data_IF_468656186577
#
_entry.id   IF_468656186577
#
_cell.length_a   1.000
_cell.length_b   1.000
_cell.length_c   1.000
_cell.angle_alpha   90.00
_cell.angle_beta   90.00
_cell.angle_gamma   90.00
#
_symmetry.space_group_name_H-M   'P 1'
#
loop_
_entity.id
_entity.type
_entity.pdbx_description
1 polymer ?
#
# COMPACT_ATOMS: atom_id res chain seq x y z
N UNK A 1 -17.16 -18.40 -30.07
CA UNK A 1 -17.02 -17.03 -29.64
C UNK A 1 -16.89 -16.96 -28.03
N UNK A 2 -16.12 -16.66 -27.91
CA UNK A 2 -15.02 -16.54 -26.54
C UNK A 2 -15.97 -15.31 -25.99
N UNK A 3 -16.16 -15.20 -24.64
CA UNK A 3 -16.94 -13.84 -24.26
C UNK A 3 -15.55 -13.27 -23.51
N UNK A 4 -15.92 -11.98 -23.69
CA UNK A 4 -14.90 -10.97 -23.11
C UNK A 4 -14.44 -10.94 -21.80
N UNK A 5 -13.16 -11.12 -21.08
CA UNK A 5 -13.32 -11.41 -19.90
C UNK A 5 -13.22 -9.56 -19.16
N UNK A 6 -14.63 -9.94 -18.86
CA UNK A 6 -14.78 -8.63 -17.54
C UNK A 6 -13.93 -8.36 -16.25
N UNK A 7 -12.71 -7.15 -16.23
CA UNK A 7 -11.89 -6.92 -15.53
C UNK A 7 -12.61 -6.56 -14.57
N UNK A 8 -13.19 -6.68 -13.51
CA UNK A 8 -14.29 -5.89 -12.63
C UNK A 8 -13.05 -5.33 -11.91
N UNK A 9 -13.15 -4.33 -12.20
CA UNK A 9 -12.56 -3.10 -11.08
C UNK A 9 -12.75 -2.83 -10.04
N UNK A 10 -12.39 -3.61 -9.52
CA UNK A 10 -13.03 -2.89 -7.58
C UNK A 10 -12.76 -1.68 -7.14
N UNK A 11 -12.85 -0.60 -8.03
CA UNK A 11 -12.77 0.77 -7.31
C UNK A 11 -14.12 1.25 -7.71
N UNK A 12 -15.21 1.13 -7.02
CA UNK A 12 -16.62 1.70 -7.12
C UNK A 12 -16.71 2.84 -6.18
N UNK A 13 -15.99 2.27 -4.77
CA UNK A 13 -16.16 3.26 -3.43
C UNK A 13 -15.86 4.52 -3.64
N UNK A 14 -13.83 4.13 -3.57
CA UNK A 14 -13.13 5.56 -3.90
C UNK A 14 -13.77 6.66 -4.92
N UNK A 15 -14.19 6.03 -5.98
CA UNK A 15 -14.09 7.30 -6.95
C UNK A 15 -15.94 8.07 -6.78
N UNK A 16 -16.85 7.56 -5.92
CA UNK A 16 -17.87 8.51 -5.50
C UNK A 16 -17.39 9.20 -4.21
N UNK A 17 -16.86 8.45 -3.58
CA UNK A 17 -16.19 9.84 -2.35
C UNK A 17 -15.15 10.91 -2.75
N UNK A 18 -14.40 10.21 -3.65
CA UNK A 18 -13.32 11.60 -4.25
C UNK A 18 -14.24 12.55 -4.88
N UNK A 19 -15.42 12.69 -5.44
CA UNK A 19 -15.91 13.73 -5.98
C UNK A 19 -16.41 14.70 -4.95
N UNK A 20 -16.45 14.44 -3.57
CA UNK A 20 -16.96 14.69 -2.55
C UNK A 20 -15.60 15.37 -1.63
N UNK A 21 -15.00 14.91 -2.06
CA UNK A 21 -13.40 15.36 -1.65
C UNK A 21 -12.74 16.71 -2.37
N UNK A 22 -13.19 16.96 -3.52
CA UNK A 22 -12.71 18.32 -4.06
C UNK A 22 -12.44 19.41 -3.32
N UNK A 23 -11.37 20.00 -3.33
CA UNK A 23 -10.96 21.18 -2.55
C UNK A 23 -11.02 20.89 -1.06
N UNK A 24 -11.24 19.80 -0.36
CA UNK A 24 -11.20 19.30 0.68
C UNK A 24 -9.82 18.32 0.99
N UNK A 25 -9.32 17.17 0.36
CA UNK A 25 -8.35 16.91 0.54
C UNK A 25 -7.42 17.03 -0.71
N UNK A 26 -6.23 16.35 -0.38
CA UNK A 26 -5.16 16.25 -1.62
C UNK A 26 -5.34 15.13 -2.68
N UNK A 27 -5.78 14.94 -3.62
CA UNK A 27 -6.13 14.09 -4.28
C UNK A 27 -5.17 12.91 -4.50
N UNK A 28 -5.28 11.59 -4.26
CA UNK A 28 -4.56 10.16 -3.85
C UNK A 28 -3.94 10.02 -4.87
N UNK A 29 -3.03 10.01 -5.14
CA UNK A 29 -1.77 9.10 -6.03
C UNK A 29 -1.43 7.92 -6.18
N UNK A 30 -0.81 6.76 -6.97
CA UNK A 30 -0.97 5.77 -7.18
C UNK A 30 -0.10 5.51 -7.97
N UNK A 31 1.25 4.46 -7.69
CA UNK A 31 1.98 3.29 -8.92
C UNK A 31 1.49 2.29 -8.52
N UNK A 32 0.77 1.57 -10.08
CA UNK A 32 0.40 0.34 -10.10
C UNK A 32 1.49 -0.48 -10.72
N UNK A 33 1.92 -1.54 -10.23
CA UNK A 33 3.01 -2.14 -10.68
C UNK A 33 2.73 -3.57 -11.22
N UNK A 34 3.12 -3.75 -12.53
CA UNK A 34 2.75 -4.98 -13.39
C UNK A 34 3.37 -6.11 -13.16
N UNK A 35 3.43 -7.36 -12.49
CA UNK A 35 3.74 -8.37 -12.27
C UNK A 35 2.76 -9.63 -12.21
N UNK A 36 3.65 -10.81 -12.21
CA UNK A 36 2.63 -12.00 -11.77
C UNK A 36 2.31 -11.74 -10.55
N UNK A 37 1.40 -13.02 -10.28
CA UNK A 37 1.16 -13.61 -8.67
C UNK A 37 2.43 -14.14 -8.40
N UNK A 38 2.42 -14.01 -6.27
CA UNK A 38 3.56 -14.19 -6.01
C UNK A 38 3.56 -13.95 -5.04
N UNK A 39 4.16 -15.09 -3.73
CA UNK A 39 4.28 -15.23 -2.29
C UNK A 39 5.18 -14.23 -1.68
N UNK A 40 6.06 -13.16 -2.14
CA UNK A 40 6.62 -11.91 -1.88
C UNK A 40 6.88 -10.69 -2.19
N UNK A 41 5.96 -9.93 -1.81
CA UNK A 41 6.07 -8.68 -2.28
C UNK A 41 6.98 -7.45 -1.61
N UNK A 42 8.38 -7.64 -1.75
CA UNK A 42 9.46 -6.51 -0.99
C UNK A 42 9.52 -5.06 -1.81
N UNK A 43 9.65 -3.57 -1.04
CA UNK A 43 9.55 -2.67 -1.43
C UNK A 43 10.56 -1.78 -0.84
N UNK A 44 11.33 -0.82 -0.66
CA UNK A 44 11.78 0.44 0.52
C UNK A 44 11.14 1.34 -0.21
N UNK A 45 10.63 2.64 0.54
CA UNK A 45 9.97 3.95 0.79
C UNK A 45 11.11 4.77 1.57
N UNK A 46 10.95 6.23 1.07
CA UNK A 46 11.37 7.25 1.76
C UNK A 46 10.81 7.96 1.81
N UNK A 47 10.30 9.03 2.81
CA UNK A 47 9.18 9.74 2.73
C UNK A 47 10.08 11.18 2.82
N UNK A 48 10.05 12.32 2.05
CA UNK A 48 10.86 13.57 1.82
C UNK A 48 10.26 14.69 1.98
N UNK A 49 8.63 14.33 2.58
CA UNK A 49 7.63 15.22 2.97
C UNK A 49 6.43 14.78 3.27
N UNK A 50 5.85 15.27 4.40
CA UNK A 50 4.89 15.13 5.15
C UNK A 50 3.88 16.03 5.58
N UNK A 51 2.54 15.43 6.24
CA UNK A 51 1.63 16.61 6.63
C UNK A 51 1.01 15.45 7.83
N UNK A 52 0.36 15.63 8.85
CA UNK A 52 -0.81 15.29 9.69
C UNK A 52 -1.89 14.97 9.06
N UNK A 53 -2.43 13.70 9.35
CA UNK A 53 -3.32 12.90 8.35
C UNK A 53 -3.17 12.74 6.74
N UNK A 54 -1.57 11.76 6.81
CA UNK A 54 -1.14 11.54 5.51
C UNK A 54 -1.25 9.76 5.81
N UNK A 55 -1.45 8.92 4.65
CA UNK A 55 -0.53 7.43 4.63
C UNK A 55 -0.29 7.47 3.78
N UNK A 56 1.29 6.88 3.56
CA UNK A 56 1.81 6.66 2.88
C UNK A 56 1.96 5.27 2.51
N UNK A 57 1.80 4.39 1.76
CA UNK A 57 1.17 3.25 1.67
C UNK A 57 2.89 2.30 0.88
N UNK A 58 3.33 1.67 1.28
CA UNK A 58 4.53 0.97 0.46
C UNK A 58 4.25 -0.71 -0.29
N UNK A 59 3.49 -1.25 0.08
CA UNK A 59 3.09 -2.51 -0.38
C UNK A 59 1.52 -2.31 0.24
N UNK A 60 0.56 -2.73 -1.54
CA UNK A 60 -0.54 -2.90 -1.84
C UNK A 60 -0.87 -3.94 -2.54
N UNK A 61 -1.93 -4.85 -2.20
CA UNK A 61 -2.10 -6.09 -3.11
C UNK A 61 -3.42 -6.04 -3.34
N UNK A 62 -4.37 -7.21 -3.98
CA UNK A 62 -5.57 -7.23 -4.15
C UNK A 62 -6.48 -7.48 -2.80
N UNK A 63 -6.03 -7.77 -1.44
CA UNK A 63 -6.34 -8.63 -0.26
C UNK A 63 -5.65 -7.53 0.76
N UNK A 64 -5.03 -6.56 0.72
CA UNK A 64 -4.71 -5.77 1.87
C UNK A 64 -3.23 -4.77 1.52
N UNK A 65 -3.02 -3.60 2.28
CA UNK A 65 -1.86 -2.81 2.50
C UNK A 65 -1.13 -2.52 3.61
N UNK A 66 0.02 -2.10 3.52
CA UNK A 66 1.30 -2.43 4.30
C UNK A 66 1.65 -0.95 4.29
N UNK A 67 2.13 0.26 5.08
CA UNK A 67 2.43 1.00 4.99
C UNK A 67 3.02 2.04 5.98
N UNK A 68 3.07 3.20 6.42
CA UNK A 68 2.93 4.24 7.35
C UNK A 68 1.82 5.18 7.60
N UNK A 69 1.73 5.94 8.52
CA UNK A 69 0.30 7.08 8.49
C UNK A 69 1.45 8.12 9.56
N UNK A 70 1.25 9.42 9.03
CA UNK A 70 1.08 10.37 10.11
C UNK A 70 -0.28 11.17 10.56
N UNK A 71 -0.65 10.43 11.77
CA UNK A 71 -1.74 10.51 12.32
C UNK A 71 -2.18 12.05 12.47
N UNK A 72 -3.39 12.27 12.08
CA UNK A 72 -3.90 13.84 12.59
C UNK A 72 -3.68 14.76 13.77
N UNK A 73 -3.26 13.74 14.69
CA UNK A 73 -2.47 14.56 16.04
C UNK A 73 -1.11 14.78 15.94
N UNK A 74 0.00 13.92 14.64
CA UNK A 74 1.37 14.15 14.12
C UNK A 74 1.47 12.89 14.69
N UNK A 75 1.11 11.66 15.46
CA UNK A 75 1.94 10.59 16.11
C UNK A 75 2.03 9.38 14.54
N UNK A 76 3.13 9.26 14.46
CA UNK A 76 3.07 8.09 13.57
C UNK A 76 3.20 6.24 13.86
N UNK A 77 2.77 6.26 12.96
CA UNK A 77 2.66 4.62 13.23
C UNK A 77 3.38 3.80 12.19
N UNK A 78 3.43 2.40 12.02
CA UNK A 78 3.18 1.36 11.31
C UNK A 78 1.45 0.84 10.97
N UNK A 79 1.08 0.57 9.86
CA UNK A 79 -0.13 0.00 9.74
C UNK A 79 -0.49 -1.26 8.69
N UNK A 80 -0.90 -2.10 9.05
CA UNK A 80 -0.74 -3.59 8.31
C UNK A 80 -2.72 -4.14 8.08
N UNK A 81 -3.14 -3.62 6.99
CA UNK A 81 -4.68 -4.42 6.94
C UNK A 81 -4.81 -5.89 6.36
N UNK A 82 -5.63 -6.41 6.10
CA UNK A 82 -6.23 -7.56 5.19
C UNK A 82 -7.67 -7.51 5.53
N UNK A 83 -7.88 -7.51 3.93
CA UNK A 83 -9.63 -7.12 3.60
C UNK A 83 -10.73 -8.31 4.14
N UNK A 84 -11.59 -8.27 4.72
CA UNK A 84 -12.56 -9.59 4.99
C UNK A 84 -12.88 -10.64 3.30
N UNK A 85 -13.04 -11.58 3.12
CA UNK A 85 -14.17 -12.13 2.15
C UNK A 85 -15.67 -11.92 2.47
N UNK A 86 -16.04 -11.43 1.82
CA UNK A 86 -17.79 -10.98 1.35
C UNK A 86 -17.67 -9.62 1.44
N UNK A 87 -19.01 -9.05 1.59
CA UNK A 87 -19.75 -7.58 1.42
C UNK A 87 -19.16 -6.22 2.39
N UNK A 88 -19.12 -5.08 1.97
CA UNK A 88 -18.78 -4.38 2.55
C UNK A 88 -19.50 -3.33 4.01
N UNK A 89 -20.17 -4.28 4.43
CA UNK A 89 -21.14 -3.71 5.51
C UNK A 89 -20.36 -4.40 6.86
N UNK A 90 -20.01 -4.22 7.84
CA UNK A 90 -19.00 -4.43 8.68
C UNK A 90 -20.06 -5.85 9.81
N UNK A 91 -21.30 -5.30 9.79
CA UNK A 91 -21.99 -5.79 10.41
C UNK A 91 -22.85 -7.42 9.83
N UNK A 92 -22.76 -7.56 8.44
CA UNK A 92 -23.05 -8.61 7.27
C UNK A 92 -22.22 -9.49 6.89
N UNK A 93 -20.97 -9.52 7.69
CA UNK A 93 -19.73 -9.97 7.41
C UNK A 93 -20.13 -11.17 8.56
N UNK A 94 -20.30 -12.83 8.02
CA UNK A 94 -20.40 -13.50 9.21
C UNK A 94 -18.53 -14.07 9.74
N UNK A 95 -19.07 -14.38 10.98
CA UNK A 95 -17.67 -14.77 11.20
C UNK A 95 -16.81 -15.62 10.71
N UNK A 96 -17.19 -16.61 10.09
CA UNK A 96 -16.06 -17.56 9.12
C UNK A 96 -15.93 -17.18 8.32
N UNK A 97 -16.30 -15.87 7.57
CA UNK A 97 -16.08 -15.01 6.57
C UNK A 97 -14.78 -13.86 6.88
N UNK A 98 -14.46 -13.97 8.21
CA UNK A 98 -13.72 -12.86 8.92
C UNK A 98 -12.49 -12.92 8.59
N UNK A 99 -11.49 -12.08 8.02
CA UNK A 99 -10.01 -11.83 8.62
C UNK A 99 -9.93 -12.21 9.51
N UNK A 100 -8.72 -13.81 10.16
CA UNK A 100 -8.60 -13.99 11.56
C UNK A 100 -6.83 -13.65 11.77
N UNK A 101 -6.79 -13.17 12.83
CA UNK A 101 -5.51 -12.86 13.37
C UNK A 101 -4.74 -14.30 13.43
N UNK A 102 -3.28 -14.24 13.28
CA UNK A 102 -2.85 -15.72 12.89
C UNK A 102 -1.14 -15.66 13.90
N UNK A 103 -0.90 -14.51 13.68
CA UNK A 103 0.46 -13.83 14.62
C UNK A 103 0.26 -12.05 14.49
N UNK A 104 1.13 -12.18 15.99
CA UNK A 104 1.61 -10.62 16.25
C UNK A 104 2.98 -10.65 17.20
N UNK A 105 3.68 -9.62 16.51
CA UNK A 105 4.60 -9.11 17.70
C UNK A 105 3.51 -8.12 19.25
N UNK A 106 4.49 -8.71 20.02
CA UNK A 106 3.99 -7.67 21.41
C UNK A 106 3.17 -6.71 21.53
N UNK A 107 4.16 -5.37 20.49
CA UNK A 107 3.89 -4.11 20.52
C UNK A 107 2.45 -3.92 19.32
N UNK A 108 2.53 -4.71 18.71
CA UNK A 108 1.40 -4.81 17.49
C UNK A 108 -0.12 -4.74 18.14
N UNK A 109 -0.85 -3.68 18.26
CA UNK A 109 -2.51 -3.48 18.50
C UNK A 109 -2.94 -3.79 17.41
N UNK A 110 -4.04 -4.53 17.58
CA UNK A 110 -5.06 -5.19 17.05
C UNK A 110 -6.36 -4.32 16.28
N UNK A 111 -6.88 -4.19 15.44
CA UNK A 111 -8.15 -4.18 15.63
C UNK A 111 -9.10 -4.09 14.53
N UNK A 112 -10.18 -3.89 13.84
CA UNK A 112 -10.85 -3.94 12.89
C UNK A 112 -11.50 -2.43 12.25
N UNK A 113 -11.70 -2.91 11.00
CA UNK A 113 -11.88 -1.34 10.23
C UNK A 113 -13.23 -1.43 9.53
N UNK A 114 -14.10 -0.70 8.87
CA UNK A 114 -14.88 -0.42 8.67
C UNK A 114 -15.45 0.69 7.90
N UNK A 115 -16.33 0.48 6.94
CA UNK A 115 -17.03 2.26 6.35
C UNK A 115 -16.58 1.69 4.50
N UNK A 116 -15.50 1.63 4.72
CA UNK A 116 -15.31 1.60 3.14
C UNK A 116 -14.54 0.05 2.72
N UNK A 117 -15.54 -0.73 3.43
CA UNK A 117 -14.99 -2.58 3.02
C UNK A 117 -14.94 -2.88 4.86
N UNK A 118 -14.42 -4.15 5.05
CA UNK A 118 -14.36 -4.52 6.38
C UNK A 118 -12.89 -5.03 6.68
N UNK A 119 -12.01 -5.63 7.38
CA UNK A 119 -11.05 -6.21 7.59
C UNK A 119 -10.99 -6.01 8.85
N UNK A 120 -9.49 -6.89 9.44
CA UNK A 120 -8.14 -7.05 10.19
C UNK A 120 -7.58 -6.08 9.66
N UNK A 121 -7.05 -4.80 10.91
CA UNK A 121 -6.01 -3.91 10.92
C UNK A 121 -5.55 -4.33 11.80
N UNK A 122 -3.80 -3.69 12.26
CA UNK A 122 -2.53 -3.68 13.66
C UNK A 122 -2.01 -2.12 13.20
N UNK A 123 -1.67 -2.24 14.27
CA UNK A 123 -0.95 -1.43 14.32
C UNK A 123 0.61 -0.84 14.93
N UNK A 124 1.43 -0.85 14.51
CA UNK A 124 2.33 -0.48 15.37
C UNK A 124 3.28 0.84 15.83
N UNK A 125 3.49 1.70 17.02
CA UNK A 125 4.24 2.19 16.80
C UNK A 125 5.57 3.07 16.78
N UNK A 126 5.83 3.84 15.89
CA UNK A 126 6.92 3.57 14.98
C UNK A 126 7.29 5.26 14.40
N UNK A 127 8.00 6.13 15.18
CA UNK A 127 8.36 7.38 14.93
C UNK A 127 9.42 7.71 14.19
N UNK A 128 8.93 6.73 12.31
CA UNK A 128 9.54 7.20 11.67
C UNK A 128 9.76 8.68 10.98
N UNK A 129 11.21 8.85 10.13
CA UNK A 129 11.95 10.15 10.06
C UNK A 129 11.65 10.88 8.60
N UNK A 130 11.57 11.49 8.09
CA UNK A 130 12.04 12.00 6.68
C UNK A 130 13.33 11.97 6.15
N UNK A 131 13.27 11.09 5.23
CA UNK A 131 14.69 10.91 4.76
C UNK A 131 15.17 9.43 5.17
N UNK A 132 14.28 8.64 5.99
CA UNK A 132 14.90 7.48 6.45
C UNK A 132 13.87 6.43 5.67
N UNK A 133 14.90 5.07 5.24
CA UNK A 133 14.64 4.20 4.38
C UNK A 133 13.92 3.40 5.03
N UNK A 134 12.65 3.37 4.88
CA UNK A 134 12.21 2.20 5.03
C UNK A 134 11.98 0.98 4.49
N UNK A 135 11.75 -0.20 5.18
CA UNK A 135 11.87 -1.51 4.39
C UNK A 135 11.10 -2.00 4.65
N UNK A 136 10.01 -2.77 3.70
CA UNK A 136 9.13 -3.42 4.15
C UNK A 136 9.06 -4.96 3.10
N UNK A 137 8.26 -5.64 3.54
CA UNK A 137 8.08 -7.27 2.91
C UNK A 137 6.56 -7.60 3.48
N UNK A 138 5.59 -7.91 2.84
CA UNK A 138 4.83 -8.82 2.50
C UNK A 138 4.87 -10.04 1.83
N UNK A 139 4.54 -11.23 2.65
CA UNK A 139 4.77 -12.75 2.46
C UNK A 139 3.19 -13.14 2.29
N UNK A 140 3.01 -13.87 1.50
CA UNK A 140 1.70 -14.81 1.42
C UNK A 140 1.87 -16.48 1.36
N UNK A 141 0.83 -17.32 2.56
CA UNK A 141 0.91 -18.51 2.42
C UNK A 141 -0.55 -19.26 1.99
N UNK A 142 -0.76 -19.71 0.86
CA UNK A 142 -1.73 -20.39 0.83
C UNK A 142 -2.41 -21.77 1.77
N UNK A 143 -3.50 -21.79 2.46
CA UNK A 143 -3.64 -22.73 2.92
C UNK A 143 -5.58 -23.37 3.04
N UNK A 144 -5.36 -24.06 1.60
CA UNK A 144 -6.93 -24.72 1.53
C UNK A 144 -7.46 -23.29 0.66
N UNK A 145 -8.55 -22.62 1.12
CA UNK A 145 -9.20 -21.14 0.36
C UNK A 145 -8.97 -20.11 1.72
N UNK A 146 -8.10 -20.30 1.68
CA UNK A 146 -7.58 -18.88 2.83
C UNK A 146 -6.33 -19.07 2.45
N UNK A 147 -5.53 -17.65 2.37
CA UNK A 147 -4.25 -17.05 2.39
C UNK A 147 -3.85 -16.33 3.66
N UNK A 148 -3.16 -16.69 4.25
CA UNK A 148 -2.02 -16.22 5.45
C UNK A 148 -0.96 -14.83 4.74
N UNK A 149 -1.58 -13.82 4.96
CA UNK A 149 -0.86 -12.94 4.52
C UNK A 149 0.28 -12.46 6.23
N UNK A 150 1.74 -12.01 5.71
CA UNK A 150 2.35 -11.69 6.75
C UNK A 150 3.24 -10.22 6.38
N UNK A 151 2.80 -9.08 7.43
CA UNK A 151 3.66 -7.92 7.22
C UNK A 151 4.91 -7.85 7.73
N UNK A 152 6.05 -7.34 7.49
CA UNK A 152 7.35 -7.73 8.24
C UNK A 152 7.44 -6.22 7.48
N UNK A 153 8.50 -5.42 8.75
CA UNK A 153 9.10 -3.95 8.42
C UNK A 153 10.69 -4.21 9.21
N UNK A 154 11.94 -3.48 8.76
CA UNK A 154 13.08 -3.30 9.00
C UNK A 154 12.88 -2.29 9.87
N UNK A 155 13.48 -2.63 11.46
CA UNK A 155 13.65 -1.17 12.06
C UNK A 155 14.75 -1.16 12.21
N UNK A 156 14.81 0.28 11.76
CA UNK A 156 16.42 0.33 11.57
C UNK A 156 17.28 0.99 12.86
N UNK A 157 16.60 0.85 14.11
CA UNK A 157 17.07 1.32 15.47
C UNK A 157 17.84 -0.13 15.72
N UNK A 158 17.17 -0.90 15.86
CA UNK A 158 16.85 -2.25 16.44
C UNK A 158 18.22 -3.33 15.06
N UNK A 159 17.75 -2.35 13.94
CA UNK A 159 18.69 -3.44 12.93
C UNK A 159 18.04 -4.67 12.82
N UNK A 160 17.13 -4.76 12.53
CA UNK A 160 16.48 -6.43 12.69
C UNK A 160 14.67 -6.46 11.94
N UNK A 161 14.47 -7.33 11.35
CA UNK A 161 13.03 -7.23 10.80
C UNK A 161 12.19 -7.57 11.77
N UNK A 162 11.01 -6.69 12.29
CA UNK A 162 9.81 -7.13 12.88
C UNK A 162 8.95 -8.13 12.07
N UNK A 163 8.84 -9.14 12.48
CA UNK A 163 7.47 -10.20 12.29
C UNK A 163 6.09 -8.91 12.48
N UNK A 164 5.50 -8.30 12.32
CA UNK A 164 4.47 -6.95 12.83
C UNK A 164 3.33 -7.95 13.46
N UNK A 165 3.25 -8.67 12.22
CA UNK A 165 1.35 -9.49 11.96
C UNK A 165 1.23 -10.28 11.32
N UNK A 166 0.48 -11.38 11.27
CA UNK A 166 -0.37 -12.31 10.15
C UNK A 166 -1.51 -12.35 10.24
N UNK A 167 -2.38 -12.27 9.37
CA UNK A 167 -3.58 -12.34 8.89
C UNK A 167 -4.12 -13.29 7.99
N UNK A 168 -5.22 -14.33 8.30
CA UNK A 168 -5.56 -15.30 7.09
C UNK A 168 -7.30 -14.91 6.90
N UNK A 169 -7.38 -14.69 5.27
CA UNK A 169 -8.69 -14.72 5.08
C UNK A 169 -9.04 -15.22 3.77
N UNK A 170 -10.11 -15.62 3.20
CA UNK A 170 -10.46 -16.05 2.34
C UNK A 170 -9.76 -15.36 0.49
N UNK A 171 -9.44 -16.50 0.34
CA UNK A 171 -8.91 -15.70 -1.12
C UNK A 171 -9.61 -16.90 -2.22
N UNK A 172 -9.91 -18.19 -2.57
CA UNK A 172 -9.79 -18.94 -2.64
C UNK A 172 -8.37 -19.59 -3.59
N UNK A 173 -7.42 -19.43 -2.70
CA UNK A 173 -5.83 -20.12 -2.76
C UNK A 173 -5.40 -19.17 -3.32
N UNK A 174 -5.31 -17.87 -3.28
CA UNK A 174 -5.08 -16.89 -4.83
C UNK A 174 -3.68 -16.21 -3.35
N UNK A 175 -2.18 -16.11 -3.84
CA UNK A 175 -1.62 -15.71 -3.76
C UNK A 175 -1.71 -13.95 -3.54
N UNK A 176 -0.21 -12.93 -3.70
CA UNK A 176 -0.22 -11.81 -3.67
C UNK A 176 -0.54 -11.62 -5.11
N UNK A 177 -1.08 -10.45 -5.41
CA UNK A 177 -1.59 -9.80 -6.90
C UNK A 177 -1.94 -8.27 -6.96
N UNK A 178 -1.84 -7.62 -8.00
CA UNK A 178 -2.38 -6.48 -8.17
C UNK A 178 -1.73 -5.46 -6.93
N UNK A 179 -0.24 -5.58 -7.34
CA UNK A 179 1.08 -4.79 -6.36
C UNK A 179 0.73 -3.24 -7.00
N UNK A 180 0.45 -2.65 -5.87
CA UNK A 180 0.47 -0.64 -5.84
C UNK A 180 1.11 -0.15 -4.40
N UNK A 181 1.51 0.76 -4.61
CA UNK A 181 1.72 1.71 -3.67
C UNK A 181 0.74 3.17 -3.52
N UNK A 182 0.80 4.10 -2.93
CA UNK A 182 -0.13 4.95 -2.97
C UNK A 182 0.08 6.20 -2.04
N UNK A 183 0.22 7.77 -2.08
CA UNK A 183 -0.03 8.44 -0.67
C UNK A 183 -1.48 9.16 -0.70
N UNK A 184 -2.01 9.12 0.19
CA UNK A 184 -3.41 9.63 0.70
C UNK A 184 -3.39 10.50 1.28
N UNK A 185 -4.38 11.59 1.32
CA UNK A 185 -4.65 12.85 2.58
C UNK A 185 -6.14 12.65 3.23
N UNK A 186 -5.82 11.70 4.76
CA UNK A 186 -6.73 11.25 5.28
C UNK A 186 -7.68 12.36 5.93
N UNK A 187 -6.73 13.43 6.13
CA UNK A 187 -7.60 14.26 6.97
C UNK A 187 -8.82 14.89 6.52
N UNK A 188 -8.08 15.56 5.35
CA UNK A 188 -9.96 16.07 4.65
C UNK A 188 -10.57 17.18 5.27
N UNK A 189 -9.70 17.95 5.01
CA UNK A 189 -9.49 19.48 6.46
C UNK A 189 -9.66 20.88 5.33
N UNK A 190 -9.90 20.44 4.11
CA UNK A 190 -9.24 21.87 3.05
C UNK A 190 -7.81 22.34 3.40
N UNK A 191 -7.28 22.44 4.98
CA UNK A 191 -5.94 23.02 4.75
C UNK A 191 -5.15 21.78 4.86
N UNK A 192 -5.01 20.84 4.37
CA UNK A 192 -4.11 19.59 4.69
C UNK A 192 -3.71 19.50 2.87
N UNK A 193 -4.66 20.16 2.17
CA UNK A 193 -4.60 20.38 0.80
C UNK A 193 -3.38 20.89 0.25
N UNK A 194 -3.43 22.20 1.38
CA UNK A 194 -2.14 22.99 0.75
C UNK A 194 -0.29 22.64 1.07
N UNK A 195 -0.59 21.47 1.83
CA UNK A 195 1.11 20.72 2.34
C UNK A 195 0.93 19.77 1.22
N UNK A 196 2.69 19.47 0.42
CA UNK A 196 2.53 18.73 -0.20
C UNK A 196 3.09 17.39 0.84
N UNK A 197 2.99 16.10 -0.16
CA UNK A 197 2.68 14.80 0.46
C UNK A 197 4.13 14.34 -0.47
N UNK A 198 5.17 13.73 -0.59
CA UNK A 198 6.13 13.24 -1.15
C UNK A 198 7.20 12.19 -0.76
N UNK A 199 6.92 10.74 -1.37
CA UNK A 199 7.86 9.78 -1.07
C UNK A 199 8.33 9.29 -2.52
N UNK A 200 9.48 8.72 -1.93
CA UNK A 200 10.38 7.67 -3.13
C UNK A 200 10.25 6.11 -2.83
N UNK A 201 9.66 5.46 -4.03
CA UNK A 201 9.95 3.85 -3.69
C UNK A 201 10.62 3.53 -4.30
N UNK A 202 12.03 2.62 -3.73
CA UNK A 202 12.87 2.10 -4.21
C UNK A 202 12.75 0.45 -4.19
N UNK A 203 13.59 -0.14 -5.30
CA UNK A 203 13.76 -1.85 -5.02
C UNK A 203 12.72 -2.83 -5.18
N UNK A 204 11.35 -2.45 -6.03
CA UNK A 204 10.24 -3.32 -5.51
C UNK A 204 10.62 -4.10 -6.81
N UNK A 205 10.50 -6.03 -6.03
CA UNK A 205 10.69 -6.74 -5.89
C UNK A 205 9.44 -8.14 -5.90
N UNK A 206 8.98 -8.43 -6.71
CA UNK A 206 7.55 -9.67 -6.57
C UNK A 206 8.51 -11.08 -6.53
N UNK A 207 8.98 -12.04 -5.57
CA UNK A 207 8.83 -13.08 -5.40
C UNK A 207 7.88 -13.91 -5.90
N UNK A 208 7.53 -14.61 -7.58
CA UNK A 208 6.71 -15.68 -8.07
C UNK A 208 6.36 -16.83 -7.12
N UNK A 209 5.86 -17.90 -7.78
CA UNK A 209 4.80 -18.58 -7.00
C UNK A 209 6.21 -19.75 -7.40
N UNK A 210 7.36 -19.65 -8.23
CA UNK A 210 8.30 -20.63 -8.74
C UNK A 210 9.46 -20.74 -7.62
N UNK A 211 9.32 -19.17 -6.40
CA UNK A 211 10.29 -18.55 -5.96
C UNK A 211 11.33 -18.10 -6.44
N UNK A 212 11.57 -17.72 -7.75
CA UNK A 212 12.17 -16.42 -8.26
C UNK A 212 11.89 -15.37 -8.01
N UNK A 213 13.16 -14.23 -8.17
CA UNK A 213 13.01 -13.12 -7.56
C UNK A 213 12.66 -12.30 -8.70
N UNK A 214 11.66 -11.50 -9.04
CA UNK A 214 11.24 -10.60 -10.25
C UNK A 214 11.36 -9.19 -9.96
N UNK A 215 12.30 -8.35 -10.51
CA UNK A 215 12.59 -6.69 -10.26
C UNK A 215 11.22 -6.21 -11.02
N UNK A 216 10.38 -5.32 -10.30
CA UNK A 216 9.45 -4.46 -11.32
C UNK A 216 10.31 -3.00 -12.03
N UNK A 217 10.14 -3.02 -12.99
CA UNK A 217 10.50 -2.99 -14.00
C UNK A 217 9.71 -1.29 -14.48
N UNK A 218 8.73 -1.44 -13.81
CA UNK A 218 7.17 -0.51 -14.37
C UNK A 218 6.95 -0.07 -13.26
N UNK A 219 5.94 1.36 -13.25
CA UNK A 219 5.12 1.57 -12.56
C UNK A 219 3.36 2.13 -13.71
N UNK A 220 2.45 2.02 -13.35
CA UNK A 220 1.35 2.85 -14.15
C UNK A 220 1.00 3.76 -13.07
N UNK A 221 0.84 5.17 -13.32
CA UNK A 221 0.49 6.03 -12.59
C UNK A 221 -0.95 6.94 -12.76
N UNK A 222 -1.82 6.24 -11.58
CA UNK A 222 -2.99 6.36 -11.66
C UNK A 222 -3.53 7.40 -10.17
N UNK A 223 -4.64 7.89 -9.77
CA UNK A 223 -5.35 8.75 -9.31
C UNK A 223 -6.70 8.67 -8.86
N UNK A 224 -7.13 8.92 -7.66
CA UNK A 224 -8.53 9.00 -7.60
C UNK A 224 -9.14 10.26 -8.48
N UNK A 225 -10.77 9.87 -8.22
CA UNK A 225 -11.34 11.13 -9.59
C UNK A 225 -11.58 12.35 -8.58
N UNK A 226 -10.89 12.98 -7.70
CA UNK A 226 -10.69 14.50 -7.28
C UNK A 226 -9.81 14.55 -8.75
N UNK A 227 -10.60 16.19 -9.25
CA UNK A 227 -9.92 16.48 -10.57
C UNK A 227 -8.61 17.50 -10.41
N UNK A 228 -8.12 17.81 -8.89
CA UNK A 228 -7.33 18.57 -8.82
C UNK A 228 -5.67 18.11 -9.69
N UNK A 229 -4.94 18.86 -10.73
CA UNK A 229 -3.66 18.45 -10.56
C UNK A 229 -2.10 19.00 -9.66
N UNK A 230 -2.22 19.01 -8.84
CA UNK A 230 -1.33 19.51 -7.95
C UNK A 230 -0.57 18.28 -7.46
N UNK A 231 -0.92 17.30 -8.11
CA UNK A 231 -0.08 15.78 -8.39
C UNK A 231 0.93 15.51 -9.23
N UNK A 232 2.34 14.56 -8.87
CA UNK A 232 2.96 14.39 -10.06
C UNK A 232 3.86 12.86 -9.66
N UNK A 233 4.09 12.00 -10.40
CA UNK A 233 4.88 10.93 -10.60
C UNK A 233 6.19 10.84 -11.48
N UNK A 234 6.87 9.67 -11.15
CA UNK A 234 8.28 10.41 -12.16
C UNK A 234 9.35 9.12 -11.50
N UNK A 235 10.44 9.10 -12.20
CA UNK A 235 11.56 8.10 -11.63
C UNK A 235 12.30 9.84 -11.59
N UNK A 236 13.35 9.65 -10.29
CA UNK A 236 14.50 10.62 -9.52
C UNK A 236 15.71 9.73 -8.71
N UNK A 237 16.43 9.65 -9.25
CA UNK A 237 18.16 9.30 -9.10
C UNK A 237 17.69 7.54 -8.39
N UNK A 238 16.88 6.84 -9.50
CA UNK A 238 16.90 5.55 -9.46
C UNK A 238 15.61 4.72 -8.91
N UNK A 239 14.90 5.58 -8.40
CA UNK A 239 13.76 5.48 -7.73
C UNK A 239 12.73 5.95 -8.09
N UNK A 240 11.19 5.43 -8.10
CA UNK A 240 10.04 6.00 -8.61
C UNK A 240 9.80 6.99 -7.45
N UNK A 241 9.14 8.07 -7.75
CA UNK A 241 8.51 8.96 -6.37
C UNK A 241 6.82 9.09 -6.86
N UNK A 242 6.07 9.75 -5.81
CA UNK A 242 4.68 10.31 -5.95
C UNK A 242 4.77 11.36 -5.12
N UNK A 243 3.79 12.13 -5.68
CA UNK A 243 3.77 13.58 -4.66
C UNK A 243 2.11 14.44 -5.35
N UNK A 244 1.27 14.39 -4.24
CA UNK A 244 0.40 15.91 -4.04
C UNK A 244 0.15 16.48 -3.23
N UNK A 245 -0.46 17.40 -3.42
CA UNK A 245 -0.89 18.49 -2.06
C UNK A 245 0.22 19.77 -2.71
N UNK A 246 -0.13 20.90 -2.14
CA UNK A 246 0.63 22.21 -1.80
C UNK A 246 0.75 22.83 -3.46
N UNK A 247 1.90 23.40 -3.77
CA UNK A 247 2.35 23.86 -5.24
C UNK A 247 3.12 22.37 -6.34
N UNK A 248 2.76 21.39 -5.84
CA UNK A 248 3.05 20.47 -6.58
C UNK A 248 2.44 20.96 -8.44
N UNK A 249 3.77 21.33 -9.57
CA UNK A 249 3.29 20.61 -10.67
C UNK A 249 2.90 19.64 -11.23
N UNK A 250 2.05 19.37 -12.34
CA UNK A 250 1.95 18.55 -12.71
C UNK A 250 2.43 18.04 -14.60
N UNK A 251 3.44 17.50 -14.18
CA UNK A 251 4.88 16.93 -15.17
C UNK A 251 4.21 15.75 -15.76
N UNK A 252 3.32 14.95 -15.21
CA UNK A 252 3.29 13.48 -15.67
C UNK A 252 1.76 13.23 -15.93
N UNK A 253 1.09 13.07 -17.03
CA UNK A 253 -0.23 12.81 -17.67
C UNK A 253 -0.60 11.05 -16.77
N UNK A 254 -1.72 11.44 -15.82
CA UNK A 254 -2.44 9.93 -15.58
C UNK A 254 -2.28 8.89 -16.86
N UNK A 255 -1.86 8.07 -16.11
CA UNK A 255 -2.27 6.41 -17.04
C UNK A 255 -0.67 6.42 -17.69
N UNK A 256 -0.10 7.23 -17.52
CA UNK A 256 1.53 7.19 -18.10
C UNK A 256 2.13 6.02 -17.89
N UNK A 257 2.92 5.30 -18.38
CA UNK A 257 3.81 4.32 -18.09
C UNK A 257 5.07 4.58 -17.49
N UNK A 258 5.73 4.57 -16.51
CA UNK A 258 7.08 4.90 -15.99
C UNK A 258 7.80 3.62 -15.64
N UNK A 259 8.79 3.89 -16.59
CA UNK A 259 10.10 3.20 -16.84
C UNK A 259 10.66 2.83 -15.56
N UNK A 260 11.10 2.01 -14.91
CA UNK A 260 11.95 2.02 -13.77
C UNK A 260 13.94 1.97 -14.26
N UNK A 261 14.49 2.45 -13.86
CA UNK A 261 16.05 1.95 -14.32
C UNK A 261 16.14 0.78 -13.74
N UNK A 262 17.16 0.27 -13.58
CA UNK A 262 17.97 -0.95 -13.25
C UNK A 262 17.60 -0.98 -11.91
N UNK A 263 17.12 -1.77 -10.55
CA UNK A 263 17.36 -1.65 -9.55
C UNK A 263 18.60 -1.84 -8.64
N UNK A 264 18.80 -0.68 -7.57
CA UNK A 264 19.72 -0.85 -7.43
C UNK A 264 20.69 -2.44 -7.00
N UNK A 265 19.36 -3.22 -6.11
CA UNK A 265 19.81 -4.26 -5.59
C UNK A 265 19.64 -5.15 -6.57
N UNK A 266 20.51 -6.12 -6.34
CA UNK A 266 20.71 -7.50 -7.33
C UNK A 266 19.51 -8.57 -7.06
N UNK A 267 19.15 -8.15 -5.50
CA UNK A 267 17.39 -9.08 -5.11
C UNK A 267 17.67 -8.80 -3.46
N UNK A 268 16.64 -8.67 -2.67
CA UNK A 268 16.46 -8.78 -1.17
C UNK A 268 17.15 -10.04 -0.77
N UNK A 269 18.47 -9.54 0.00
CA UNK A 269 19.25 -10.48 0.34
C UNK A 269 19.12 -11.17 1.84
N UNK A 270 18.84 -10.23 2.43
CA UNK A 270 18.64 -9.73 4.39
C UNK A 270 17.20 -10.14 4.44
N UNK A 271 15.78 -10.22 4.10
CA UNK A 271 14.74 -10.61 4.72
C UNK A 271 14.75 -11.76 5.63
N UNK A 272 13.77 -12.17 6.18
CA UNK A 272 13.15 -13.16 6.86
C UNK A 272 12.70 -14.25 5.71
N UNK A 273 13.31 -15.50 6.61
CA UNK A 273 12.78 -16.48 6.12
C UNK A 273 11.78 -17.28 6.41
#
# INVERSE_FOLDING_TARGET
>A
VPSPYCFSSYFPALLLADEKLKGIACRSVHLGYPAPEGNSFYIEMKILSSAPGTYFMACGWNKGYFGVQELANGKKIILFSVWDSGQNDPKAVEEDKRTKLVHKDEKTRIGRFGGEGTGGQSFYDYDWKIGETLRFLVTSKVEGNRTVYSGHFFHSEQKKWIHMVSFSTITGGINLKGYYSFIEDFKRDKVSTTFARKAEFANPWIKNTQNDWIAVSKANFTADANPVLNIDAGTKNGHFFLVTGGNTDNTLKLRSVIDYPKPELAQPADIPK
#
